data_IF_940105646819
#
_entry.id   IF_940105646819
#
_cell.length_a   1.000
_cell.length_b   1.000
_cell.length_c   1.000
_cell.angle_alpha   90.00
_cell.angle_beta   90.00
_cell.angle_gamma   90.00
#
_symmetry.space_group_name_H-M   'P 1'
#
loop_
_entity.id
_entity.type
_entity.pdbx_description
1 polymer ?
#
# COMPACT_ATOMS: atom_id res chain seq x y z
N UNK A 1 -1.21 18.92 -15.88
CA UNK A 1 -0.94 18.52 -14.37
C UNK A 1 0.17 16.66 -14.44
N UNK A 2 1.07 17.37 -14.22
CA UNK A 2 2.09 16.02 -13.82
C UNK A 2 1.31 15.15 -12.94
N UNK A 3 1.41 13.79 -13.06
CA UNK A 3 0.86 12.91 -12.19
C UNK A 3 1.85 12.90 -10.99
N UNK A 4 1.36 12.21 -9.67
CA UNK A 4 2.59 11.64 -9.16
C UNK A 4 2.67 10.30 -8.34
N UNK A 5 3.39 9.82 -7.58
CA UNK A 5 2.98 8.25 -6.61
C UNK A 5 1.94 8.52 -5.93
N UNK A 6 1.39 9.16 -5.68
CA UNK A 6 -0.31 9.16 -5.06
C UNK A 6 -0.90 8.90 -6.18
N UNK A 7 -1.16 8.95 -7.55
CA UNK A 7 -2.05 8.78 -8.33
C UNK A 7 -1.58 7.39 -9.24
N UNK A 8 -0.19 6.58 -8.57
CA UNK A 8 0.09 5.16 -8.92
C UNK A 8 -0.71 4.46 -7.65
N UNK A 9 -0.86 4.67 -6.46
CA UNK A 9 -1.37 4.33 -5.03
C UNK A 9 -2.68 4.39 -5.43
N UNK A 10 -3.53 5.39 -5.55
CA UNK A 10 -5.03 5.34 -6.12
C UNK A 10 -5.65 4.31 -7.33
N UNK A 11 -4.79 5.05 -7.78
CA UNK A 11 -5.16 3.87 -9.55
C UNK A 11 -5.08 2.06 -9.28
N UNK A 12 -4.17 1.76 -8.24
CA UNK A 12 -3.61 0.44 -7.67
C UNK A 12 -4.98 -0.21 -6.77
N UNK A 13 -5.54 1.15 -5.78
CA UNK A 13 -6.53 0.75 -4.78
C UNK A 13 -8.02 0.45 -5.98
N UNK A 14 -8.25 1.69 -6.96
CA UNK A 14 -9.20 1.16 -7.46
C UNK A 14 -9.31 0.58 -8.40
N UNK A 15 -7.92 -0.13 -9.23
CA UNK A 15 -7.90 -1.67 -9.83
C UNK A 15 -8.28 -2.65 -8.80
N UNK A 16 -7.97 -2.40 -7.85
CA UNK A 16 -8.64 -3.52 -6.49
C UNK A 16 -9.79 -3.76 -6.25
N UNK A 17 -10.51 -2.76 -5.85
CA UNK A 17 -11.98 -2.52 -5.64
C UNK A 17 -12.84 -2.92 -7.19
N UNK A 18 -12.36 -3.06 -8.51
CA UNK A 18 -12.75 -2.91 -9.81
C UNK A 18 -12.61 -5.06 -9.82
N UNK A 19 -11.55 -5.08 -9.07
CA UNK A 19 -11.26 -6.42 -9.11
C UNK A 19 -12.40 -7.39 -8.21
N UNK A 20 -12.96 -6.90 -7.84
CA UNK A 20 -14.26 -7.26 -6.79
C UNK A 20 -13.67 -7.71 -4.94
N UNK A 21 -12.33 -6.83 -4.95
CA UNK A 21 -11.76 -6.65 -3.38
C UNK A 21 -12.90 -5.71 -2.37
N UNK A 22 -13.18 -6.50 -0.89
CA UNK A 22 -13.38 -5.60 -0.44
C UNK A 22 -12.44 -4.59 0.07
N UNK A 23 -12.70 -3.16 -0.30
CA UNK A 23 -12.06 -2.28 0.54
C UNK A 23 -12.48 -1.55 1.32
N UNK A 24 -11.66 -1.48 2.65
CA UNK A 24 -11.94 -0.49 3.89
C UNK A 24 -11.24 0.54 4.36
N UNK A 25 -11.53 1.69 4.28
CA UNK A 25 -10.25 2.67 4.88
C UNK A 25 -11.08 2.87 6.50
N UNK A 26 -9.26 2.81 7.28
CA UNK A 26 -9.39 3.24 8.61
C UNK A 26 -8.87 4.47 9.08
N UNK A 27 -9.42 5.47 9.43
CA UNK A 27 -9.04 6.48 9.78
C UNK A 27 -9.68 7.16 10.88
N UNK A 28 -8.85 9.10 11.14
CA UNK A 28 -9.16 9.27 12.71
C UNK A 28 -9.84 10.68 11.83
N UNK A 29 -11.05 11.04 12.08
CA UNK A 29 -11.38 12.16 11.31
C UNK A 29 -11.79 13.57 12.84
N UNK A 30 -11.58 14.83 12.92
CA UNK A 30 -11.39 15.77 13.68
C UNK A 30 -13.08 16.21 13.25
N UNK A 31 -14.50 16.35 14.11
CA UNK A 31 -15.36 16.94 13.85
C UNK A 31 -15.31 18.08 13.94
N UNK A 32 -15.26 19.06 12.97
CA UNK A 32 -15.36 20.54 13.28
C UNK A 32 -16.91 20.55 14.03
N UNK A 33 -16.64 21.24 15.27
CA UNK A 33 -17.92 21.48 16.26
C UNK A 33 -18.38 22.57 15.45
N UNK A 34 -19.85 22.37 15.55
CA UNK A 34 -20.89 23.39 15.12
C UNK A 34 -20.62 24.68 16.12
N UNK A 35 -19.83 25.28 15.97
CA UNK A 35 -20.33 26.98 16.46
C UNK A 35 -21.57 27.65 16.51
N UNK A 36 -22.58 26.94 17.41
CA UNK A 36 -23.84 27.73 17.33
C UNK A 36 -23.37 29.27 17.68
N UNK A 37 -23.48 29.99 17.16
CA UNK A 37 -22.80 31.54 16.91
C UNK A 37 -23.91 32.67 18.58
N UNK A 38 -25.11 32.00 18.92
CA UNK A 38 -25.87 32.20 19.52
C UNK A 38 -26.03 31.77 20.94
N UNK A 39 -24.69 30.78 21.56
CA UNK A 39 -23.86 30.39 23.15
C UNK A 39 -22.90 30.37 23.04
N UNK A 40 -22.43 31.18 24.33
CA UNK A 40 -21.29 31.68 24.91
C UNK A 40 -20.49 30.18 25.60
N UNK A 41 -21.15 28.78 25.15
CA UNK A 41 -20.67 27.85 25.86
C UNK A 41 -19.79 27.30 24.52
N UNK A 42 -18.44 27.41 24.71
CA UNK A 42 -17.40 26.59 24.01
C UNK A 42 -17.67 25.03 24.16
N UNK A 43 -18.36 24.15 23.30
CA UNK A 43 -18.50 23.12 23.48
C UNK A 43 -16.76 22.63 23.13
N UNK A 44 -16.21 21.30 23.80
CA UNK A 44 -14.97 20.88 23.37
C UNK A 44 -15.13 20.52 22.52
N UNK A 45 -14.13 20.32 21.55
CA UNK A 45 -14.02 19.76 20.10
C UNK A 45 -14.09 18.47 20.53
N UNK A 46 -15.10 17.78 19.48
CA UNK A 46 -15.50 16.16 19.79
C UNK A 46 -14.07 15.56 19.66
N UNK A 47 -13.53 14.55 20.75
CA UNK A 47 -12.54 13.66 20.40
C UNK A 47 -12.41 13.01 18.90
N UNK A 48 -11.45 12.70 18.42
CA UNK A 48 -10.87 11.80 17.03
C UNK A 48 -11.66 11.09 17.30
N UNK A 49 -12.85 10.55 16.79
CA UNK A 49 -13.07 9.02 16.50
C UNK A 49 -12.39 8.10 15.33
N UNK A 50 -12.15 7.10 15.59
CA UNK A 50 -12.21 6.19 14.88
C UNK A 50 -12.74 5.78 14.51
N UNK A 51 -12.49 5.91 12.63
CA UNK A 51 -13.89 5.72 11.66
C UNK A 51 -13.61 4.65 10.70
N UNK A 52 -13.84 3.52 10.88
CA UNK A 52 -14.11 2.75 9.66
C UNK A 52 -15.44 2.76 8.48
N UNK A 53 -14.97 3.37 7.09
CA UNK A 53 -15.82 3.24 5.96
C UNK A 53 -15.31 2.55 4.52
N UNK A 54 -16.16 1.10 4.83
CA UNK A 54 -16.43 0.34 3.99
C UNK A 54 -16.30 1.20 2.19
N UNK A 55 -15.78 0.80 0.95
CA UNK A 55 -15.60 1.46 0.05
C UNK A 55 -16.56 0.38 -0.51
N UNK A 56 -17.40 1.21 -1.96
CA UNK A 56 -18.34 0.39 -2.57
C UNK A 56 -17.85 0.98 -4.17
N UNK A 57 -18.02 2.08 -4.86
CA UNK A 57 -18.05 2.55 -5.63
C UNK A 57 -16.32 3.22 -6.32
N UNK A 58 -15.87 3.58 -5.57
CA UNK A 58 -15.08 4.50 -6.56
C UNK A 58 -13.72 5.45 -5.07
N UNK A 59 -12.52 5.13 -5.83
CA UNK A 59 -11.78 5.89 -5.42
C UNK A 59 -10.68 6.49 -6.35
N UNK A 60 -10.30 7.77 -5.87
CA UNK A 60 -9.54 8.48 -7.24
C UNK A 60 -9.43 9.60 -6.24
N UNK A 61 -8.12 10.55 -7.22
CA UNK A 61 -7.48 11.90 -6.88
C UNK A 61 -8.24 12.67 -7.14
N UNK A 62 -9.08 13.96 -6.61
CA UNK A 62 -9.29 15.11 -7.09
C UNK A 62 -8.38 16.48 -7.60
N UNK A 63 -8.73 17.52 -7.54
CA UNK A 63 -7.84 18.16 -7.69
C UNK A 63 -6.93 18.60 -6.43
N UNK A 64 -5.43 19.33 -6.61
CA UNK A 64 -4.60 19.44 -5.61
C UNK A 64 -4.19 17.93 -4.83
N UNK A 65 -4.67 16.96 -5.39
CA UNK A 65 -3.90 15.89 -4.94
C UNK A 65 -4.19 15.12 -4.12
N UNK A 66 -5.90 15.39 -3.81
CA UNK A 66 -6.42 15.02 -2.31
C UNK A 66 -7.52 13.83 -3.06
N UNK A 67 -7.22 12.80 -2.15
CA UNK A 67 -7.98 11.26 -2.24
C UNK A 67 -9.40 11.85 -1.63
N UNK A 68 -10.89 10.97 -3.05
CA UNK A 68 -11.71 10.78 -2.47
C UNK A 68 -12.14 9.68 -2.65
N UNK A 69 -12.89 8.92 -1.64
CA UNK A 69 -13.87 7.87 -1.62
C UNK A 69 -15.19 7.71 -1.82
N UNK A 70 -15.71 7.53 -2.30
CA UNK A 70 -17.46 7.13 -2.56
C UNK A 70 -18.04 8.85 -2.73
N UNK A 71 -17.04 9.81 -2.66
CA UNK A 71 -17.48 11.37 -2.57
C UNK A 71 -17.12 12.18 -1.44
N UNK A 72 -16.37 11.38 -0.59
CA UNK A 72 -15.93 11.81 0.66
C UNK A 72 -14.27 12.23 -0.03
N UNK A 73 -14.02 13.40 0.90
CA UNK A 73 -12.05 13.92 0.83
C UNK A 73 -11.98 13.48 2.14
N UNK A 74 -10.84 12.79 1.74
CA UNK A 74 -9.72 11.73 2.69
C UNK A 74 -8.72 13.38 2.84
N UNK A 75 -8.45 13.42 4.71
CA UNK A 75 -7.03 14.25 4.82
C UNK A 75 -6.11 13.33 4.86
N UNK A 76 -4.96 13.69 4.83
CA UNK A 76 -4.18 13.36 5.51
C UNK A 76 -3.86 11.83 4.99
N UNK A 77 -4.10 11.11 3.50
CA UNK A 77 -3.89 9.69 3.34
C UNK A 77 -2.89 8.88 3.98
N UNK A 78 -1.59 9.74 4.33
CA UNK A 78 -0.29 8.77 5.21
C UNK A 78 -0.78 8.06 6.21
N UNK A 79 -1.90 8.74 6.95
CA UNK A 79 -2.73 8.35 8.57
C UNK A 79 -3.71 7.34 8.29
N UNK A 80 -4.10 7.04 6.57
CA UNK A 80 -5.37 6.09 6.67
C UNK A 80 -4.60 4.93 6.20
N UNK A 81 -5.21 3.80 7.02
CA UNK A 81 -5.12 2.05 6.61
C UNK A 81 -5.80 1.49 5.59
N UNK A 82 -5.75 1.40 4.76
CA UNK A 82 -6.66 0.49 3.94
C UNK A 82 -6.80 -0.78 4.35
N UNK A 83 -8.03 -1.36 4.66
CA UNK A 83 -7.96 -3.08 4.69
C UNK A 83 -8.53 -3.45 3.38
N UNK A 84 -7.88 -4.77 3.61
CA UNK A 84 -8.07 -5.49 2.18
C UNK A 84 -8.56 -6.48 2.14
N UNK A 85 -9.80 -7.20 1.50
CA UNK A 85 -9.96 -8.63 1.86
C UNK A 85 -10.67 -9.01 0.42
N UNK A 86 -10.50 -10.68 0.06
CA UNK A 86 -11.26 -11.24 -0.90
C UNK A 86 -12.46 -11.97 -0.31
N UNK A 87 -13.46 -11.90 -1.31
CA UNK A 87 -14.87 -11.71 -1.22
C UNK A 87 -15.67 -12.78 -2.29
N UNK A 88 -14.68 -14.53 -2.41
CA UNK A 88 -14.77 -15.16 -3.08
C UNK A 88 -16.76 -15.53 -3.34
N UNK A 89 -17.04 -16.08 -4.65
CA UNK A 89 -16.78 -15.95 -6.16
C UNK A 89 -16.16 -14.80 -6.31
N UNK A 90 -16.73 -13.65 -6.18
CA UNK A 90 -16.86 -12.32 -6.46
C UNK A 90 -15.58 -11.56 -6.53
N UNK A 91 -14.56 -11.97 -6.54
CA UNK A 91 -13.15 -11.68 -5.99
C UNK A 91 -12.42 -12.09 -7.57
N UNK A 92 -11.56 -11.61 -8.04
CA UNK A 92 -10.89 -11.73 -9.10
C UNK A 92 -9.25 -11.75 -8.53
N UNK A 93 -9.55 -13.37 -7.71
CA UNK A 93 -7.89 -13.57 -6.85
C UNK A 93 -6.78 -13.48 -7.37
N UNK A 94 -6.30 -14.16 -8.83
CA UNK A 94 -5.48 -13.44 -9.98
C UNK A 94 -4.94 -12.21 -9.63
N UNK A 95 -5.69 -11.48 -10.20
CA UNK A 95 -5.71 -9.94 -10.08
C UNK A 95 -5.48 -9.32 -9.22
N UNK A 96 -6.07 -9.77 -7.66
CA UNK A 96 -5.99 -9.20 -6.48
C UNK A 96 -4.68 -9.28 -5.92
N UNK A 97 -3.85 -10.67 -5.83
CA UNK A 97 -2.63 -11.28 -5.77
C UNK A 97 -1.61 -10.08 -6.57
N UNK A 98 -1.80 -10.18 -7.61
CA UNK A 98 -1.36 -9.11 -8.53
C UNK A 98 -1.02 -7.59 -7.93
N UNK A 99 -1.79 -6.93 -7.96
CA UNK A 99 -2.08 -5.96 -7.57
C UNK A 99 -1.70 -5.53 -5.87
N UNK A 100 -1.86 -6.50 -5.12
CA UNK A 100 -1.10 -6.56 -3.65
C UNK A 100 0.14 -6.74 -3.87
N UNK A 101 0.68 -7.44 -4.93
CA UNK A 101 2.06 -7.36 -4.99
C UNK A 101 2.77 -6.40 -5.49
N UNK A 102 1.69 -5.41 -6.62
CA UNK A 102 1.93 -4.07 -7.46
C UNK A 102 2.00 -2.85 -6.55
N UNK A 103 1.46 -2.93 -5.49
CA UNK A 103 1.45 -1.93 -3.61
C UNK A 103 2.86 -1.95 -3.28
N UNK A 104 3.24 -3.71 -2.42
CA UNK A 104 4.60 -3.44 -2.31
C UNK A 104 5.54 -3.52 -3.04
N UNK A 105 5.48 -3.68 -4.16
CA UNK A 105 6.68 -3.47 -5.14
C UNK A 105 6.71 -1.60 -5.01
N UNK A 106 5.74 -0.91 -5.22
CA UNK A 106 5.31 0.32 -5.41
C UNK A 106 6.04 1.41 -4.22
N UNK A 107 6.61 0.56 -3.34
CA UNK A 107 6.91 1.14 -1.51
C UNK A 107 6.40 0.89 -0.91
N UNK A 108 4.88 1.01 -1.72
CA UNK A 108 3.78 1.14 0.13
C UNK A 108 4.13 0.15 1.02
N UNK A 109 3.69 -0.08 1.78
CA UNK A 109 2.88 -0.53 3.59
C UNK A 109 2.11 -1.92 3.11
N UNK A 110 2.56 -2.98 2.77
CA UNK A 110 1.49 -4.33 2.59
C UNK A 110 1.87 -5.10 3.83
N UNK A 111 1.13 -5.41 4.99
CA UNK A 111 0.80 -6.02 5.63
C UNK A 111 -0.08 -7.02 6.15
N UNK A 112 -0.06 -8.16 6.68
CA UNK A 112 -0.93 -9.01 7.00
C UNK A 112 -0.55 -9.86 8.39
N UNK A 113 -1.30 -10.89 8.71
CA UNK A 113 -1.20 -12.22 9.66
C UNK A 113 -0.60 -13.54 9.23
N UNK A 114 0.80 -13.98 9.04
CA UNK A 114 0.47 -15.31 9.00
C UNK A 114 0.76 -16.37 10.34
N UNK A 115 -0.33 -16.76 10.81
CA UNK A 115 -0.03 -17.25 11.93
C UNK A 115 -0.09 -16.61 12.86
N UNK A 116 0.29 -16.38 13.88
CA UNK A 116 0.22 -15.26 15.29
C UNK A 116 1.30 -13.95 14.81
N UNK A 117 2.16 -13.68 13.87
CA UNK A 117 3.24 -12.69 13.85
C UNK A 117 2.23 -11.79 12.40
N UNK A 118 2.52 -10.38 12.61
CA UNK A 118 2.43 -9.32 11.85
C UNK A 118 3.37 -9.04 11.17
N UNK A 119 3.72 -9.24 9.62
CA UNK A 119 4.50 -9.15 8.90
C UNK A 119 4.22 -8.28 7.23
N UNK A 120 5.70 -7.98 6.82
CA UNK A 120 5.31 -7.17 5.38
C UNK A 120 5.05 -8.07 4.56
N UNK A 121 4.18 -8.16 3.84
CA UNK A 121 4.01 -9.06 2.58
C UNK A 121 5.30 -8.11 1.47
N UNK A 122 5.54 -9.01 0.62
CA UNK A 122 6.58 -8.60 -0.56
C UNK A 122 6.26 -9.24 -1.67
N UNK A 123 5.04 -10.10 -1.67
CA UNK A 123 4.50 -10.74 -2.65
C UNK A 123 3.19 -11.83 -2.22
N UNK A 124 2.50 -12.12 -3.27
CA UNK A 124 1.33 -12.83 -3.24
C UNK A 124 1.00 -13.36 -4.38
N UNK A 125 0.85 -14.98 -4.07
CA UNK A 125 0.23 -15.59 -5.68
C UNK A 125 -0.56 -16.37 -4.89
N UNK A 126 -2.00 -16.94 -5.99
CA UNK A 126 -2.91 -17.71 -5.82
C UNK A 126 -1.90 -19.82 -5.67
N UNK A 127 -2.59 -20.17 -4.74
CA UNK A 127 -2.54 -21.59 -5.09
C UNK A 127 -3.51 -22.15 -5.08
N UNK A 128 -3.57 -23.46 -5.84
CA UNK A 128 -4.27 -24.33 -6.70
C UNK A 128 -5.09 -24.70 -5.23
N UNK A 129 -5.12 -24.42 -4.52
CA UNK A 129 -5.57 -25.18 -2.77
C UNK A 129 -6.78 -24.51 -2.30
N UNK A 130 -7.40 -23.33 -2.62
CA UNK A 130 -8.33 -22.49 -2.06
C UNK A 130 -7.02 -21.42 -1.05
N UNK A 131 -5.61 -21.45 -1.59
CA UNK A 131 -4.90 -20.83 -0.24
C UNK A 131 -3.81 -19.39 -0.88
N UNK A 132 -3.17 -18.84 -0.31
CA UNK A 132 -2.61 -17.49 -0.66
C UNK A 132 -0.86 -18.19 -0.52
N UNK A 133 0.12 -18.12 -0.96
CA UNK A 133 1.54 -18.15 -0.75
C UNK A 133 2.01 -16.68 -0.39
N UNK A 134 2.53 -17.02 0.57
CA UNK A 134 3.27 -15.38 0.57
C UNK A 134 4.77 -15.28 0.88
N UNK A 135 5.36 -14.15 0.26
CA UNK A 135 6.58 -14.16 0.39
C UNK A 135 6.83 -12.58 1.35
N UNK A 136 7.08 -12.76 2.68
CA UNK A 136 7.31 -11.47 3.80
C UNK A 136 8.34 -11.44 4.50
N UNK A 137 8.47 -10.16 4.65
CA UNK A 137 9.37 -10.39 6.07
C UNK A 137 9.40 -9.78 7.21
N UNK A 138 9.24 -10.20 8.69
CA UNK A 138 8.91 -9.63 9.81
C UNK A 138 8.98 -7.98 10.22
N UNK A 139 8.00 -7.20 10.48
CA UNK A 139 8.04 -6.21 10.88
C UNK A 139 9.46 -5.48 11.51
N UNK A 140 9.78 -6.29 12.67
CA UNK A 140 10.68 -5.93 13.37
C UNK A 140 12.00 -6.00 12.24
N UNK A 141 12.42 -6.68 11.72
CA UNK A 141 13.12 -7.11 10.80
C UNK A 141 13.16 -5.85 9.36
N UNK A 142 12.28 -5.39 9.13
CA UNK A 142 11.95 -4.77 8.00
C UNK A 142 11.86 -3.00 8.49
N UNK A 143 12.12 -2.96 10.08
CA UNK A 143 12.23 -1.30 10.54
C UNK A 143 13.78 -1.11 11.18
N UNK A 144 14.69 -2.48 11.15
CA UNK A 144 16.12 -2.24 11.33
C UNK A 144 16.13 -1.12 10.07
N UNK A 145 16.82 -0.09 10.25
CA UNK A 145 18.08 0.48 10.14
C UNK A 145 19.07 0.07 9.44
N UNK A 146 19.18 -0.14 7.71
CA UNK A 146 20.09 -0.65 7.00
C UNK A 146 20.99 0.49 6.96
N UNK A 147 21.51 1.01 8.28
CA UNK A 147 22.54 1.99 8.78
C UNK A 147 24.10 0.80 8.41
N UNK A 148 24.48 1.00 7.21
CA UNK A 148 25.43 0.60 6.35
C UNK A 148 26.57 1.59 6.52
N UNK A 149 26.74 1.33 7.83
CA UNK A 149 28.56 1.84 8.01
C UNK A 149 29.22 1.10 7.10
N UNK A 150 29.50 2.24 6.08
CA UNK A 150 29.71 1.91 4.57
C UNK A 150 31.41 1.36 4.63
N UNK A 151 31.83 0.96 5.74
CA UNK A 151 33.16 0.54 6.52
C UNK A 151 33.33 -1.03 6.53
N UNK A 152 31.95 -1.80 6.51
CA UNK A 152 31.82 -3.30 6.93
C UNK A 152 31.73 -4.15 5.37
N UNK A 153 32.73 -4.80 5.16
CA UNK A 153 32.37 -5.86 4.27
C UNK A 153 31.73 -7.23 4.98
N UNK A 154 30.50 -6.62 5.60
CA UNK A 154 29.95 -7.55 5.82
C UNK A 154 28.96 -8.10 4.60
N UNK A 155 29.05 -9.59 4.56
CA UNK A 155 28.65 -10.06 3.10
C UNK A 155 26.65 -10.17 3.45
N UNK A 156 25.82 -9.45 2.89
CA UNK A 156 24.69 -9.65 2.94
C UNK A 156 24.29 -10.62 2.53
N UNK A 157 24.50 -11.99 3.75
CA UNK A 157 24.16 -12.84 3.40
C UNK A 157 23.34 -12.83 4.60
N UNK A 158 21.97 -13.36 4.09
CA UNK A 158 20.69 -13.49 4.39
C UNK A 158 19.79 -12.22 4.89
N UNK A 159 19.60 -11.65 4.18
CA UNK A 159 17.95 -11.02 4.15
C UNK A 159 16.99 -12.15 4.42
N UNK A 160 16.65 -12.57 5.49
CA UNK A 160 15.14 -13.48 5.43
C UNK A 160 14.53 -13.43 5.57
N UNK A 161 13.99 -13.22 3.92
CA UNK A 161 12.35 -13.15 3.21
C UNK A 161 12.00 -14.80 3.85
N UNK A 162 10.98 -14.64 3.84
CA UNK A 162 9.93 -16.14 4.78
C UNK A 162 8.75 -15.76 3.37
N UNK A 163 8.81 -17.68 3.14
CA UNK A 163 7.73 -17.99 2.30
C UNK A 163 6.77 -19.12 3.29
N UNK A 164 5.12 -18.66 2.93
CA UNK A 164 3.98 -19.22 3.70
C UNK A 164 2.93 -19.70 2.73
N UNK A 165 2.84 -20.94 2.27
CA UNK A 165 1.41 -21.43 1.73
C UNK A 165 0.25 -21.27 2.29
N UNK A 166 0.11 -20.76 3.71
CA UNK A 166 -1.26 -21.27 4.32
C UNK A 166 -1.97 -20.31 4.81
N UNK A 167 -1.82 -19.06 3.97
CA UNK A 167 -2.80 -18.10 4.09
C UNK A 167 -4.30 -18.45 3.19
N UNK A 168 -5.24 -17.96 3.92
CA UNK A 168 -6.52 -18.24 3.60
C UNK A 168 -6.77 -16.96 2.66
N UNK A 169 -7.98 -17.28 1.57
CA UNK A 169 -8.52 -15.90 1.17
C UNK A 169 -9.29 -14.98 2.31
N UNK A 170 -9.37 -16.02 3.40
CA UNK A 170 -10.56 -14.90 4.11
C UNK A 170 -9.17 -14.05 4.79
N UNK A 171 -8.11 -14.01 4.65
CA UNK A 171 -6.79 -12.98 5.30
C UNK A 171 -6.79 -11.30 4.74
N UNK A 172 -7.25 -10.84 5.95
CA UNK A 172 -7.21 -9.51 5.65
C UNK A 172 -5.95 -8.82 5.62
N UNK A 173 -5.39 -7.55 4.65
CA UNK A 173 -4.76 -7.08 3.94
C UNK A 173 -4.62 -5.91 4.96
N UNK A 174 -3.39 -5.06 5.37
CA UNK A 174 -3.66 -3.77 5.72
C UNK A 174 -2.63 -2.64 4.80
N UNK A 175 -2.87 -1.71 4.19
CA UNK A 175 -2.21 -1.07 3.39
C UNK A 175 -2.13 0.28 4.05
N UNK A 176 -0.83 1.16 3.75
CA UNK A 176 -0.45 2.45 3.86
C UNK A 176 0.10 2.81 2.93
N UNK A 177 -0.17 4.26 2.23
CA UNK A 177 0.61 5.02 1.91
C UNK A 177 1.82 5.12 2.14
N UNK A 178 2.97 5.11 1.50
CA UNK A 178 4.47 5.83 1.82
C UNK A 178 4.93 6.06 0.69
N UNK A 179 5.18 7.89 0.85
CA UNK A 179 5.43 8.46 -0.42
C UNK A 179 6.96 8.98 -0.38
N UNK A 180 7.40 8.36 1.27
CA UNK A 180 9.35 8.41 0.11
C UNK A 180 9.70 7.15 -0.30
N UNK A 181 9.11 6.04 0.29
CA UNK A 181 9.66 4.86 -0.62
C UNK A 181 8.88 4.52 -1.95
N UNK A 182 7.92 5.12 -1.86
CA UNK A 182 7.40 5.03 -3.17
C UNK A 182 8.18 6.11 -4.22
N UNK A 183 8.40 7.17 -3.48
CA UNK A 183 9.14 8.73 -4.51
C UNK A 183 10.94 7.78 -4.73
N UNK A 184 11.53 7.20 -3.96
CA UNK A 184 12.86 6.13 -4.18
C UNK A 184 12.93 5.16 -5.18
N UNK A 185 12.18 4.52 -4.93
CA UNK A 185 11.63 3.11 -5.64
C UNK A 185 10.90 3.79 -7.47
N UNK A 186 10.25 5.04 -7.59
CA UNK A 186 10.00 5.07 -9.02
C UNK A 186 11.56 6.27 -9.39
N UNK A 187 11.83 7.37 -8.58
CA UNK A 187 13.17 7.41 -8.93
C UNK A 187 14.65 7.42 -8.64
N UNK A 188 15.06 6.59 -9.01
CA UNK A 188 16.72 6.39 -8.25
C UNK A 188 17.74 7.40 -8.71
N UNK A 189 18.37 7.51 -7.52
CA UNK A 189 19.60 8.87 -7.55
C UNK A 189 19.93 9.82 -8.90
N UNK A 190 19.73 9.23 -9.85
CA UNK A 190 20.20 9.77 -10.98
C UNK A 190 19.13 10.32 -12.23
N UNK A 191 17.97 10.20 -11.50
CA UNK A 191 16.76 10.58 -12.67
C UNK A 191 15.99 11.88 -11.79
N UNK A 192 15.95 12.88 -13.07
CA UNK A 192 15.43 14.37 -12.70
C UNK A 192 13.75 13.95 -12.76
N UNK A 193 13.41 14.39 -11.65
CA UNK A 193 11.77 13.79 -10.81
C UNK A 193 11.02 15.43 -11.98
N UNK A 194 11.52 16.38 -12.26
CA UNK A 194 10.92 17.79 -12.68
C UNK A 194 10.63 17.43 -14.36
N UNK A 195 10.90 16.71 -14.94
CA UNK A 195 10.45 16.16 -16.28
C UNK A 195 9.68 15.15 -17.06
N UNK A 196 9.19 14.24 -15.71
CA UNK A 196 8.50 13.07 -15.93
C UNK A 196 7.33 12.81 -15.37
N UNK A 197 6.50 12.36 -16.10
CA UNK A 197 5.32 11.99 -15.68
C UNK A 197 5.06 11.16 -14.91
N UNK A 198 4.92 10.84 -13.83
CA UNK A 198 4.97 9.53 -12.50
C UNK A 198 4.26 8.28 -12.85
N UNK A 199 3.23 8.37 -13.59
CA UNK A 199 2.13 7.36 -13.93
C UNK A 199 2.82 6.53 -15.33
N UNK A 200 3.01 7.34 -16.24
CA UNK A 200 4.04 7.00 -17.39
C UNK A 200 5.33 6.31 -17.50
N UNK A 201 6.18 7.20 -16.60
CA UNK A 201 7.42 6.11 -15.82
C UNK A 201 6.92 4.92 -15.04
N UNK A 202 6.01 5.03 -14.53
CA UNK A 202 5.43 3.74 -13.59
C UNK A 202 5.62 2.82 -14.51
N UNK A 203 4.44 3.09 -15.63
CA UNK A 203 3.72 2.02 -16.93
C UNK A 203 4.78 1.84 -17.86
N UNK A 204 5.83 2.46 -18.33
CA UNK A 204 6.54 2.15 -18.99
C UNK A 204 8.44 1.90 -19.02
N UNK A 205 8.66 2.06 -17.44
CA UNK A 205 9.73 1.19 -16.88
C UNK A 205 9.83 0.49 -15.88
N UNK A 206 9.00 1.37 -14.12
CA UNK A 206 9.38 0.44 -13.58
C UNK A 206 8.61 -0.91 -13.36
N UNK A 207 7.27 -1.15 -14.07
CA UNK A 207 6.38 -1.96 -14.08
C UNK A 207 6.80 -3.52 -14.92
N UNK A 208 7.80 -3.37 -16.16
CA UNK A 208 8.30 -4.01 -16.83
C UNK A 208 9.39 -4.06 -15.88
N UNK A 209 10.29 -3.72 -15.28
CA UNK A 209 11.51 -3.95 -14.36
C UNK A 209 11.22 -4.72 -13.33
N UNK A 210 10.38 -4.77 -12.90
CA UNK A 210 9.41 -5.47 -11.73
C UNK A 210 9.21 -6.77 -11.96
N UNK A 211 8.64 -7.07 -13.58
CA UNK A 211 8.38 -7.97 -14.06
C UNK A 211 9.49 -8.96 -14.56
N UNK A 212 10.36 -8.08 -14.98
CA UNK A 212 11.68 -9.11 -15.43
C UNK A 212 12.19 -9.65 -14.35
N UNK A 213 12.49 -8.71 -13.50
CA UNK A 213 13.03 -9.68 -12.19
C UNK A 213 12.53 -10.40 -11.36
N UNK A 214 10.54 -10.59 -11.42
CA UNK A 214 10.17 -11.60 -11.14
C UNK A 214 10.58 -12.78 -11.86
N UNK A 215 10.56 -12.75 -13.21
CA UNK A 215 11.20 -13.97 -14.08
C UNK A 215 12.42 -14.41 -13.70
N UNK A 216 13.22 -13.86 -13.52
CA UNK A 216 14.58 -14.20 -13.02
C UNK A 216 14.63 -14.67 -11.84
N UNK A 217 13.52 -15.12 -11.11
CA UNK A 217 13.45 -15.61 -9.52
C UNK A 217 13.44 -14.37 -8.39
N UNK A 218 13.52 -13.30 -8.91
CA UNK A 218 14.01 -12.36 -7.91
C UNK A 218 13.12 -11.37 -6.80
N UNK A 219 12.61 -11.12 -5.78
CA UNK A 219 12.15 -10.62 -4.96
C UNK A 219 12.34 -9.61 -5.27
N UNK A 220 11.70 -8.12 -6.05
CA UNK A 220 12.14 -7.09 -6.78
C UNK A 220 11.64 -6.33 -5.25
N UNK A 221 10.41 -6.18 -4.30
CA UNK A 221 10.86 -5.99 -3.03
C UNK A 221 11.60 -5.78 -2.31
N UNK A 222 12.83 -6.50 -2.40
CA UNK A 222 14.15 -6.93 -1.76
C UNK A 222 15.30 -6.02 -2.28
N UNK A 223 15.07 -5.54 -4.08
CA UNK A 223 16.07 -5.31 -4.14
C UNK A 223 16.31 -3.66 -4.72
N UNK A 224 15.15 -2.85 -4.85
CA UNK A 224 15.01 -1.63 -4.63
C UNK A 224 15.01 -0.84 -3.22
N UNK A 225 16.01 -1.08 -2.39
CA UNK A 225 15.76 0.04 -0.75
C UNK A 225 16.87 0.42 -1.25
#
# INVERSE_FOLDING_TARGET
>A
MMTTTLDIFVGILQKLLDAGTIVSLNTTMEFEGYVDEDKDDAVPGADPSDISLRIWKKIELAAEQRVMVDGRLIDDIEDVLFELSVAPPDCDIERFCKLITELADAGHIVQAKVGEDEVRILELEPLDTEKLRAIYVFIEDAERSLDVDENQDQDIEDTFYRESDELSYLTAFYVTYDEEEAHFRLYPSNFNEDLEDAVDRYQRIFLPRMRAARAYGEVPGLIYH
#
